data_IF_430855259998
#
_entry.id   IF_430855259998
#
_cell.length_a   1.000
_cell.length_b   1.000
_cell.length_c   1.000
_cell.angle_alpha   90.00
_cell.angle_beta   90.00
_cell.angle_gamma   90.00
#
_symmetry.space_group_name_H-M   'P 1'
#
loop_
_entity.id
_entity.type
_entity.pdbx_description
1 polymer ?
#
# COMPACT_ATOMS: atom_id res chain seq x y z
N UNK A 1 -14.14 -16.11 2.51
CA UNK A 1 -14.60 -15.37 0.82
C UNK A 1 -14.56 -13.74 1.39
N UNK A 2 -13.30 -13.23 0.46
CA UNK A 2 -13.22 -12.11 0.51
C UNK A 2 -14.18 -11.08 -0.60
N UNK A 3 -15.13 -10.28 -0.06
CA UNK A 3 -15.37 -9.21 -1.07
C UNK A 3 -14.95 -8.36 -1.67
N UNK A 4 -14.31 -8.34 -2.90
CA UNK A 4 -13.25 -7.70 -3.58
C UNK A 4 -14.14 -6.55 -3.71
N UNK A 5 -15.57 -6.13 -4.16
CA UNK A 5 -16.50 -5.02 -4.22
C UNK A 5 -15.68 -3.83 -3.12
N UNK A 6 -15.36 -4.23 -2.03
CA UNK A 6 -15.31 -3.33 -0.87
C UNK A 6 -13.84 -3.47 -0.15
N UNK A 7 -13.48 -1.74 -0.59
CA UNK A 7 -11.85 -1.29 -0.37
C UNK A 7 -12.18 -0.42 0.55
N UNK A 8 -10.73 -0.51 1.22
CA UNK A 8 -10.67 0.73 1.95
C UNK A 8 -9.91 1.63 1.47
N UNK A 9 -10.34 3.08 1.59
CA UNK A 9 -10.06 3.73 1.16
C UNK A 9 -9.22 5.16 2.27
N UNK A 10 -8.14 5.66 2.33
CA UNK A 10 -7.20 6.77 3.19
C UNK A 10 -8.03 7.85 2.75
N UNK A 11 -8.27 8.82 3.83
CA UNK A 11 -8.53 10.29 3.89
C UNK A 11 -7.07 10.54 3.49
N UNK A 12 -7.11 11.82 2.25
CA UNK A 12 -5.79 12.52 1.87
C UNK A 12 -5.87 14.03 2.43
N UNK A 13 -7.13 14.22 1.86
CA UNK A 13 -7.22 15.58 1.63
C UNK A 13 -8.89 15.86 2.31
N UNK A 14 -9.43 17.03 2.87
CA UNK A 14 -10.44 17.68 3.35
C UNK A 14 -11.23 18.83 2.91
N UNK A 15 -12.03 19.56 2.45
CA UNK A 15 -11.78 20.81 2.26
C UNK A 15 -13.60 20.80 3.10
N UNK A 16 -14.15 21.52 3.68
CA UNK A 16 -14.99 21.80 4.07
C UNK A 16 -15.52 23.63 4.15
N UNK A 17 -16.51 23.44 3.35
CA UNK A 17 -17.17 24.51 2.86
C UNK A 17 -18.06 25.01 3.60
N UNK A 18 -18.64 24.74 4.61
CA UNK A 18 -19.43 24.75 5.77
C UNK A 18 -20.85 23.93 5.44
N UNK A 19 -21.09 23.97 3.93
CA UNK A 19 -22.40 23.62 4.05
C UNK A 19 -22.06 22.03 3.02
N UNK A 20 -20.88 21.67 1.99
CA UNK A 20 -20.84 20.78 1.97
C UNK A 20 -18.85 20.29 2.22
N UNK A 21 -18.51 19.12 2.00
CA UNK A 21 -17.26 18.65 2.38
C UNK A 21 -16.99 17.48 1.08
N UNK A 22 -15.74 18.17 0.85
CA UNK A 22 -15.10 17.25 -0.57
C UNK A 22 -13.77 16.61 0.40
N UNK A 23 -13.64 14.98 -0.13
CA UNK A 23 -12.83 14.24 0.50
C UNK A 23 -12.06 13.83 -0.68
N UNK A 24 -10.62 13.62 -0.38
CA UNK A 24 -9.84 13.54 -1.94
C UNK A 24 -9.39 12.06 -1.02
N UNK A 25 -9.66 10.64 -1.43
CA UNK A 25 -9.35 9.58 -0.98
C UNK A 25 -8.66 8.65 -1.91
N UNK A 26 -7.70 7.65 -1.40
CA UNK A 26 -6.84 6.99 -2.25
C UNK A 26 -6.83 5.41 -1.93
N UNK A 27 -6.75 4.20 -2.27
CA UNK A 27 -6.96 3.11 -1.86
C UNK A 27 -5.55 2.86 -1.34
N UNK A 28 -5.89 2.54 -0.28
CA UNK A 28 -5.11 1.73 1.02
C UNK A 28 -4.27 0.73 1.04
N UNK A 29 -3.67 0.55 0.09
CA UNK A 29 -2.24 -0.22 -0.28
C UNK A 29 -1.31 -0.48 0.73
N UNK A 30 -1.29 -1.53 1.41
CA UNK A 30 -0.24 -2.29 2.43
C UNK A 30 1.14 -2.67 1.24
N UNK A 31 1.62 -1.52 1.03
CA UNK A 31 2.98 -1.43 0.49
C UNK A 31 3.91 -2.31 1.16
N UNK A 32 4.20 -3.56 0.77
CA UNK A 32 5.21 -4.82 0.69
C UNK A 32 6.50 -3.76 0.38
N UNK A 33 7.54 -3.16 1.79
CA UNK A 33 8.56 -3.72 1.48
C UNK A 33 9.59 -4.86 1.06
N UNK A 34 9.98 -4.78 -0.09
CA UNK A 34 10.64 -6.12 -0.46
C UNK A 34 12.25 -5.47 -0.07
N UNK A 35 13.11 -6.00 0.66
CA UNK A 35 14.61 -5.75 0.70
C UNK A 35 15.24 -6.23 -0.24
N UNK A 36 15.86 -5.64 -1.33
CA UNK A 36 16.67 -6.31 -2.62
C UNK A 36 17.82 -7.04 -1.97
N UNK A 37 18.25 -6.94 -0.69
CA UNK A 37 19.22 -7.80 0.11
C UNK A 37 18.82 -8.92 0.14
N UNK A 38 17.06 -9.87 0.85
CA UNK A 38 16.28 -10.74 1.03
C UNK A 38 15.88 -11.50 -0.72
N UNK A 39 15.98 -10.52 -1.68
CA UNK A 39 15.32 -10.93 -2.93
C UNK A 39 16.92 -11.71 -3.50
N UNK A 40 17.69 -11.01 -3.49
CA UNK A 40 19.60 -11.84 -3.78
C UNK A 40 19.58 -12.47 -3.13
N UNK A 41 19.19 -12.97 -2.20
CA UNK A 41 19.47 -14.25 -1.16
C UNK A 41 18.70 -15.40 -1.66
N UNK A 42 17.59 -15.18 -1.73
CA UNK A 42 16.68 -16.01 -1.99
C UNK A 42 16.98 -16.66 -3.66
N UNK A 43 17.46 -15.79 -4.37
CA UNK A 43 18.01 -15.86 -6.05
C UNK A 43 18.75 -16.84 -5.75
N UNK A 44 20.03 -16.24 -4.69
CA UNK A 44 20.85 -17.51 -4.53
C UNK A 44 20.82 -19.01 -3.76
N UNK A 45 20.23 -18.74 -3.18
CA UNK A 45 19.73 -20.12 -2.48
C UNK A 45 18.87 -20.81 -3.41
N UNK A 46 17.93 -20.33 -4.64
CA UNK A 46 17.64 -21.05 -5.84
C UNK A 46 18.61 -21.38 -6.68
N UNK A 47 19.71 -20.84 -6.99
CA UNK A 47 20.53 -20.82 -8.13
C UNK A 47 21.70 -21.72 -7.56
N UNK A 48 22.06 -21.72 -5.94
CA UNK A 48 23.66 -22.26 -5.79
C UNK A 48 22.89 -23.19 -4.98
N UNK A 49 22.86 -24.90 -5.14
CA UNK A 49 22.17 -26.25 -4.53
C UNK A 49 23.35 -26.42 -3.78
N UNK A 50 24.76 -26.40 -3.91
CA UNK A 50 26.18 -27.05 -3.04
C UNK A 50 26.04 -26.10 -1.82
N UNK A 51 25.61 -26.53 -0.43
CA UNK A 51 25.84 -25.61 0.79
C UNK A 51 26.69 -25.27 0.90
N UNK A 52 28.47 -25.77 0.94
CA UNK A 52 29.34 -25.12 0.76
C UNK A 52 29.94 -23.87 0.22
N UNK A 53 29.56 -23.82 -1.15
CA UNK A 53 29.36 -22.45 -1.86
C UNK A 53 28.55 -21.43 -1.21
N UNK A 54 26.99 -21.89 -1.08
CA UNK A 54 26.12 -20.87 -0.21
C UNK A 54 26.73 -19.91 1.21
N UNK A 55 27.20 -20.88 1.67
CA UNK A 55 27.90 -20.78 2.88
C UNK A 55 28.85 -19.61 2.69
N UNK A 56 30.37 -19.81 1.83
CA UNK A 56 30.97 -18.88 1.16
C UNK A 56 30.79 -17.94 0.58
N UNK A 57 29.49 -17.21 -0.36
CA UNK A 57 29.13 -16.37 -1.03
C UNK A 57 28.39 -15.38 0.29
N UNK A 58 27.53 -16.12 0.72
CA UNK A 58 26.58 -15.45 1.37
C UNK A 58 27.61 -14.39 2.57
N UNK A 59 28.76 -14.29 2.93
CA UNK A 59 28.88 -13.16 3.87
C UNK A 59 29.66 -12.40 2.47
N UNK A 60 29.80 -12.74 1.60
CA UNK A 60 30.92 -11.56 0.48
C UNK A 60 28.96 -10.96 0.39
N UNK A 61 27.97 -11.65 -0.10
CA UNK A 61 26.55 -11.02 -1.01
C UNK A 61 25.95 -9.56 0.09
N UNK A 62 26.21 -10.34 1.54
CA UNK A 62 26.19 -9.06 2.47
C UNK A 62 26.56 -8.29 2.82
N UNK A 63 27.74 -8.25 2.50
CA UNK A 63 28.78 -6.85 2.77
C UNK A 63 28.95 -6.14 1.41
N UNK A 64 28.11 -6.52 0.10
CA UNK A 64 28.09 -5.77 -0.88
C UNK A 64 26.75 -5.02 -0.74
N UNK A 65 25.58 -6.11 -0.07
CA UNK A 65 24.55 -5.44 0.02
C UNK A 65 24.37 -4.28 0.89
N UNK A 66 24.93 -4.27 1.64
CA UNK A 66 24.99 -3.41 3.13
C UNK A 66 25.46 -2.14 2.41
N UNK A 67 25.67 -1.93 1.18
CA UNK A 67 26.43 -0.49 0.91
C UNK A 67 25.44 0.24 -0.24
N UNK A 68 24.28 -0.93 -0.57
CA UNK A 68 23.33 -0.50 -1.04
C UNK A 68 21.92 0.75 -0.84
N UNK A 69 21.23 1.05 -1.13
CA UNK A 69 19.81 1.31 -0.70
C UNK A 69 19.02 -0.29 -1.14
N UNK A 70 18.42 -0.62 0.49
CA UNK A 70 17.68 -1.77 0.67
C UNK A 70 16.65 -1.98 0.58
N UNK A 71 15.63 -0.75 -0.18
CA UNK A 71 14.33 -1.01 -0.26
C UNK A 71 13.82 -0.76 -1.99
N UNK A 72 13.01 -1.87 -1.99
CA UNK A 72 12.18 -1.70 -3.50
C UNK A 72 10.60 -1.35 -3.48
N UNK A 73 10.41 -0.44 -3.39
CA UNK A 73 8.68 -0.25 -3.35
C UNK A 73 8.16 -0.92 -4.34
N UNK A 74 7.03 -1.68 -4.54
CA UNK A 74 6.36 -2.46 -5.43
C UNK A 74 5.15 -1.04 -5.57
N UNK A 75 5.13 -1.06 -7.09
CA UNK A 75 4.20 0.32 -7.66
C UNK A 75 2.55 -0.68 -7.88
N UNK A 76 1.68 0.22 -7.38
CA UNK A 76 0.89 -0.55 -7.66
C UNK A 76 -0.18 0.64 -8.29
N UNK A 77 -1.02 0.42 -9.25
CA UNK A 77 -2.18 1.53 -9.53
C UNK A 77 -3.43 1.64 -8.50
N UNK A 78 -3.43 2.78 -8.44
CA UNK A 78 -4.29 2.91 -6.82
C UNK A 78 -5.36 3.71 -7.64
N UNK A 79 -6.55 3.15 -6.93
CA UNK A 79 -7.84 3.72 -7.35
C UNK A 79 -7.71 5.13 -6.25
N UNK A 80 -8.24 6.40 -6.73
CA UNK A 80 -8.37 7.27 -6.43
C UNK A 80 -9.74 8.32 -6.51
N UNK A 81 -10.61 8.22 -5.57
CA UNK A 81 -11.84 9.15 -5.48
C UNK A 81 -11.92 10.02 -4.69
N UNK A 82 -12.70 11.55 -5.52
CA UNK A 82 -12.85 12.33 -5.34
C UNK A 82 -14.58 12.70 -4.94
N UNK A 83 -14.87 12.65 -3.23
CA UNK A 83 -16.48 12.75 -2.99
C UNK A 83 -16.49 14.07 -2.46
N UNK A 84 -17.57 14.88 -2.89
CA UNK A 84 -18.61 16.00 -2.61
C UNK A 84 -19.50 15.62 -2.02
N UNK A 85 -19.95 16.08 -0.90
CA UNK A 85 -21.38 15.48 -0.37
C UNK A 85 -22.13 16.77 0.81
N UNK A 86 -23.20 16.97 0.82
CA UNK A 86 -23.50 17.75 2.03
C UNK A 86 -22.77 17.51 3.61
N UNK A 87 -23.47 18.59 4.07
CA UNK A 87 -22.40 18.86 5.41
C UNK A 87 -23.07 17.22 6.36
N UNK A 88 -24.59 17.22 6.34
CA UNK A 88 -25.19 16.49 7.32
C UNK A 88 -24.98 15.02 6.23
N UNK A 89 -24.66 14.67 5.25
CA UNK A 89 -24.28 13.02 5.17
C UNK A 89 -23.18 13.03 5.53
N UNK A 90 -22.25 14.01 5.51
CA UNK A 90 -20.57 13.64 6.18
C UNK A 90 -20.85 13.46 7.95
N UNK A 91 -21.54 14.06 8.36
CA UNK A 91 -21.81 13.87 9.66
C UNK A 91 -22.59 12.33 9.97
N UNK A 92 -23.91 12.29 9.23
CA UNK A 92 -24.21 10.70 9.39
C UNK A 92 -22.69 9.77 9.31
N UNK A 93 -22.15 9.98 8.17
CA UNK A 93 -20.99 8.86 8.34
C UNK A 93 -20.22 8.78 9.37
N UNK A 94 -20.08 9.55 10.73
CA UNK A 94 -19.49 9.61 11.40
C UNK A 94 -18.29 10.47 11.28
N UNK A 95 -18.13 11.35 10.77
CA UNK A 95 -17.64 12.81 10.48
C UNK A 95 -15.93 12.35 10.60
N UNK A 96 -15.61 11.83 9.44
CA UNK A 96 -14.35 11.10 9.56
C UNK A 96 -13.26 11.86 9.13
N UNK A 97 -11.86 11.86 9.33
CA UNK A 97 -10.89 12.92 8.85
C UNK A 97 -9.85 12.56 8.15
N UNK A 98 -9.01 13.29 7.65
CA UNK A 98 -7.60 13.40 7.24
C UNK A 98 -6.98 11.94 7.71
N UNK A 99 -6.51 11.14 7.24
CA UNK A 99 -6.14 9.69 7.53
C UNK A 99 -6.30 8.35 8.24
N UNK A 100 -7.91 8.81 8.74
CA UNK A 100 -9.02 7.97 8.50
C UNK A 100 -9.46 7.40 7.26
N UNK A 101 -10.19 5.65 7.19
CA UNK A 101 -10.30 4.90 6.10
C UNK A 101 -11.69 4.99 6.11
N UNK A 102 -12.17 4.62 5.32
CA UNK A 102 -13.48 4.61 4.81
C UNK A 102 -13.80 3.51 4.02
N UNK A 103 -14.31 2.38 4.10
CA UNK A 103 -15.00 1.48 2.73
C UNK A 103 -15.88 1.72 2.35
N UNK A 104 -15.51 1.58 1.24
CA UNK A 104 -16.65 1.81 -0.16
C UNK A 104 -16.67 0.74 -1.01
N UNK A 105 -18.10 0.40 -1.59
CA UNK A 105 -18.45 -0.49 -2.27
C UNK A 105 -18.95 0.04 -3.40
N UNK A 106 -18.00 0.00 -4.87
CA UNK A 106 -18.22 0.11 -6.15
C UNK A 106 -18.70 -0.82 -6.89
N UNK A 107 -19.78 -1.00 -7.24
CA UNK A 107 -20.45 -1.69 -7.77
C UNK A 107 -21.30 -0.98 -9.10
N UNK A 108 -21.41 -2.03 -10.95
CA UNK A 108 -22.02 -1.53 -11.64
C UNK A 108 -23.93 -1.26 -10.63
N UNK A 109 -24.32 -0.59 -11.60
CA UNK A 109 -25.87 -0.22 -11.02
C UNK A 109 -26.59 -1.15 -11.14
N UNK A 110 -27.52 -2.49 -10.83
CA UNK A 110 -28.91 -2.89 -11.40
C UNK A 110 -29.43 -2.09 -12.76
#
# INVERSE_FOLDING_TARGET
MHDDSIIRYRINQMTDTGSTVTLALSEDIELELVSQQQMMLEAVDRAVTDKEVKDQIRPLLEAILKSQPQTVVKTYSQTVIQITMPKKRYEKIGSPRVGERLSIDIRKAP
#
